data_IF_373538886986
#
_entry.id   IF_373538886986
#
_cell.length_a   1.000
_cell.length_b   1.000
_cell.length_c   1.000
_cell.angle_alpha   90.00
_cell.angle_beta   90.00
_cell.angle_gamma   90.00
#
_symmetry.space_group_name_H-M   'P 1'
#
loop_
_entity.id
_entity.type
_entity.pdbx_description
1 polymer ?
#
# COMPACT_ATOMS: atom_id res chain seq x y z
N UNK A 1 11.16 -4.93 -20.10
CA UNK A 1 9.81 -5.81 -20.29
C UNK A 1 9.62 -7.17 -20.68
N UNK A 2 10.87 -7.09 -22.00
CA UNK A 2 10.45 -8.63 -22.81
C UNK A 2 11.02 -9.43 -21.97
N UNK A 3 11.84 -9.67 -20.81
CA UNK A 3 12.84 -10.43 -20.07
C UNK A 3 12.41 -10.71 -18.80
N UNK A 4 11.15 -9.66 -17.94
CA UNK A 4 11.02 -9.74 -16.51
C UNK A 4 9.55 -9.58 -16.24
N UNK A 5 8.70 -9.28 -17.51
CA UNK A 5 7.36 -8.54 -17.21
C UNK A 5 7.35 -7.37 -17.03
N UNK A 6 6.09 -7.10 -16.69
CA UNK A 6 5.19 -5.08 -16.04
C UNK A 6 5.73 -5.59 -14.19
N UNK A 7 5.94 -4.64 -13.61
CA UNK A 7 6.28 -4.44 -12.07
C UNK A 7 4.85 -5.10 -11.51
N UNK A 8 4.93 -6.13 -10.57
CA UNK A 8 3.54 -7.01 -10.34
C UNK A 8 3.05 -5.87 -9.45
N UNK A 9 1.56 -6.10 -9.08
CA UNK A 9 0.34 -5.00 -8.37
C UNK A 9 0.24 -6.04 -7.22
N UNK A 10 0.90 -6.10 -6.21
CA UNK A 10 1.00 -6.80 -4.80
C UNK A 10 -0.64 -6.95 -4.06
N UNK A 11 -0.78 -5.78 -3.72
CA UNK A 11 -1.86 -5.50 -2.90
C UNK A 11 -3.44 -6.09 -3.75
N UNK A 12 -3.42 -5.98 -5.34
CA UNK A 12 -4.47 -6.36 -6.30
C UNK A 12 -4.51 -7.90 -6.29
N UNK A 13 -3.57 -8.79 -6.07
CA UNK A 13 -3.50 -9.59 -6.54
C UNK A 13 -3.54 -10.23 -5.13
N UNK A 14 -3.03 -9.80 -4.04
CA UNK A 14 -3.63 -10.63 -2.78
C UNK A 14 -4.50 -10.21 -2.07
N UNK A 15 -4.99 -8.95 -2.78
CA UNK A 15 -6.49 -8.69 -2.14
C UNK A 15 -7.72 -10.22 -2.47
N UNK A 16 -7.20 -10.59 -3.66
CA UNK A 16 -7.90 -11.76 -4.45
C UNK A 16 -8.14 -12.93 -3.25
N UNK A 17 -7.18 -13.13 -2.50
CA UNK A 17 -6.57 -14.70 -1.57
C UNK A 17 -7.82 -14.55 -0.43
N UNK A 18 -8.50 -15.97 -0.32
CA UNK A 18 -9.14 -16.02 0.74
C UNK A 18 -8.46 -15.79 1.88
N UNK A 19 -8.87 -15.28 2.75
CA UNK A 19 -8.58 -14.94 4.36
C UNK A 19 -7.51 -13.31 4.41
N UNK A 20 -7.38 -12.87 3.00
CA UNK A 20 -7.00 -11.28 3.36
C UNK A 20 -8.19 -10.21 4.10
N UNK A 21 -7.56 -10.21 5.29
CA UNK A 21 -8.78 -9.09 5.92
C UNK A 21 -8.80 -7.62 5.23
N UNK A 22 -7.10 -7.53 5.49
CA UNK A 22 -6.97 -6.11 5.04
C UNK A 22 -5.72 -5.65 3.30
N UNK A 23 -5.88 -5.61 2.35
CA UNK A 23 -4.85 -4.91 1.55
C UNK A 23 -5.25 -3.53 1.14
N UNK A 24 -3.88 -2.94 1.08
CA UNK A 24 -3.99 -1.59 1.07
C UNK A 24 -2.60 -0.99 0.49
N UNK A 25 -2.53 -0.08 -0.19
CA UNK A 25 -0.86 0.80 -0.83
C UNK A 25 -1.38 2.07 -0.34
N UNK A 26 -0.55 2.48 0.41
CA UNK A 26 0.08 3.98 1.06
C UNK A 26 1.49 4.28 0.57
N UNK A 27 1.39 5.66 1.13
CA UNK A 27 2.76 6.66 0.62
C UNK A 27 3.20 6.71 1.96
N UNK A 28 4.63 7.22 1.82
CA UNK A 28 5.20 7.99 3.13
C UNK A 28 6.02 9.52 2.26
N UNK A 29 4.87 9.91 0.63
CA UNK A 29 6.10 10.96 0.00
C UNK A 29 5.29 12.66 0.91
N UNK A 30 4.22 12.84 1.61
CA UNK A 30 3.73 13.92 2.46
C UNK A 30 3.73 13.16 3.36
N UNK A 31 3.64 14.24 4.91
CA UNK A 31 3.45 14.22 5.71
C UNK A 31 1.62 13.87 6.06
N UNK A 32 0.89 13.79 5.18
CA UNK A 32 -0.26 13.19 5.39
C UNK A 32 -0.79 12.11 5.01
N UNK A 33 0.49 11.76 3.73
CA UNK A 33 0.28 10.16 3.39
C UNK A 33 1.42 9.31 4.76
N UNK A 34 2.04 10.03 5.46
CA UNK A 34 2.82 9.54 6.24
C UNK A 34 1.45 8.79 7.57
N UNK A 35 0.67 9.74 7.73
CA UNK A 35 0.16 9.53 8.88
C UNK A 35 -1.23 8.29 8.20
N UNK A 36 -1.45 8.44 7.13
CA UNK A 36 -2.40 7.11 6.49
C UNK A 36 -1.62 6.10 6.62
N UNK A 37 -0.43 6.23 5.94
CA UNK A 37 0.34 4.50 6.49
C UNK A 37 0.64 4.27 7.98
N UNK A 38 0.85 5.12 8.77
CA UNK A 38 0.42 4.92 10.06
C UNK A 38 -0.88 3.82 10.40
N UNK A 39 -1.79 4.63 10.50
CA UNK A 39 -3.07 4.29 10.15
C UNK A 39 -3.57 2.43 9.86
N UNK A 40 -2.82 2.54 8.61
CA UNK A 40 -3.03 0.91 8.09
C UNK A 40 -2.12 0.44 8.54
N UNK A 41 -0.86 0.55 8.81
CA UNK A 41 -0.31 -0.41 9.83
C UNK A 41 -0.86 -0.90 10.53
N UNK A 42 -1.13 0.09 11.59
CA UNK A 42 -1.95 -0.26 12.90
C UNK A 42 -3.05 -0.93 12.81
N UNK A 43 -3.87 -1.09 11.70
CA UNK A 43 -5.08 -1.33 11.74
C UNK A 43 -4.74 -2.88 10.83
N UNK A 44 -3.53 -3.24 10.23
CA UNK A 44 -3.13 -4.67 9.87
C UNK A 44 -2.92 -5.54 11.16
N UNK A 45 -2.29 -4.88 11.63
CA UNK A 45 -1.74 -5.84 13.20
C UNK A 45 -2.98 -5.96 14.07
N UNK A 46 -3.63 -5.14 14.39
CA UNK A 46 -5.19 -5.48 15.26
C UNK A 46 -6.15 -5.98 14.37
N UNK A 47 -6.01 -6.59 13.09
CA UNK A 47 -6.50 -7.45 12.12
C UNK A 47 -5.99 -8.76 12.61
N UNK A 48 -4.58 -8.86 13.01
CA UNK A 48 -4.25 -10.07 13.11
C UNK A 48 -4.26 -10.58 14.40
N UNK A 49 -3.88 -9.22 15.46
CA UNK A 49 -4.45 -9.71 16.97
C UNK A 49 -6.02 -10.11 16.96
N UNK A 50 -6.63 -9.64 16.38
CA UNK A 50 -7.70 -10.06 16.81
C UNK A 50 -8.24 -11.48 15.80
N UNK A 51 -7.56 -12.03 14.86
CA UNK A 51 -8.22 -13.21 14.58
C UNK A 51 -8.98 -12.46 13.06
N UNK A 52 -8.92 -11.72 12.19
CA UNK A 52 -9.20 -11.39 11.10
C UNK A 52 -8.72 -11.76 10.01
N UNK A 53 -7.74 -12.26 9.60
CA UNK A 53 -6.88 -12.91 8.84
C UNK A 53 -5.61 -12.08 8.68
N UNK A 54 -5.56 -12.07 7.20
CA UNK A 54 -3.71 -11.16 7.02
C UNK A 54 -4.30 -10.36 6.46
N UNK A 55 -3.35 -9.57 6.74
CA UNK A 55 -3.13 -7.85 6.25
C UNK A 55 -1.87 -7.48 5.35
N UNK A 56 -2.16 -7.13 4.40
CA UNK A 56 -0.63 -6.54 3.73
C UNK A 56 -0.75 -5.13 3.63
N UNK A 57 0.37 -4.10 3.99
CA UNK A 57 0.39 -2.87 3.43
C UNK A 57 1.55 -2.68 2.29
N UNK A 58 1.25 -1.99 1.35
CA UNK A 58 1.98 -2.24 0.51
C UNK A 58 2.60 -0.56 0.64
N UNK A 59 4.08 0.08 0.71
CA UNK A 59 4.45 1.44 1.42
C UNK A 59 5.01 1.72 -0.33
N UNK A 60 4.31 2.64 -0.94
CA UNK A 60 5.32 3.41 -1.82
C UNK A 60 6.23 4.43 -0.83
N UNK A 61 7.69 4.10 -1.26
CA UNK A 61 8.78 4.99 -0.52
C UNK A 61 10.13 5.27 -1.57
N UNK A 62 10.34 6.29 -1.58
CA UNK A 62 11.76 6.42 -2.41
C UNK A 62 13.13 6.03 -1.84
N UNK A 63 14.01 5.89 -2.43
CA UNK A 63 15.67 5.53 -2.35
C UNK A 63 16.09 6.64 -3.30
N UNK A 64 16.52 7.95 -2.65
CA UNK A 64 17.07 8.51 -3.61
C UNK A 64 18.17 8.12 -4.28
N UNK A 65 19.20 7.34 -3.30
CA UNK A 65 20.62 6.84 -3.50
C UNK A 65 20.79 6.10 -4.64
N UNK A 66 19.70 5.03 -4.75
CA UNK A 66 19.07 4.19 -5.97
C UNK A 66 19.29 4.79 -7.14
N UNK A 67 18.49 6.01 -7.48
CA UNK A 67 17.84 6.83 -8.24
C UNK A 67 18.70 7.93 -8.76
N UNK A 68 19.92 8.00 -8.16
CA UNK A 68 20.72 9.10 -8.52
C UNK A 68 20.21 10.35 -8.21
N UNK A 69 18.85 10.64 -7.63
CA UNK A 69 18.43 11.73 -7.51
C UNK A 69 18.91 12.62 -6.04
N UNK A 70 18.30 14.10 -6.23
CA UNK A 70 18.10 14.38 -4.65
C UNK A 70 16.70 13.71 -4.20
N UNK A 71 16.61 14.22 -2.72
CA UNK A 71 15.34 13.58 -1.90
C UNK A 71 13.91 14.17 -2.50
N UNK A 72 14.09 15.40 -3.35
CA UNK A 72 12.52 16.81 -3.59
C UNK A 72 12.70 16.00 -4.74
N UNK A 73 13.16 15.40 -5.75
CA UNK A 73 13.32 15.15 -6.73
C UNK A 73 12.52 13.65 -7.37
N UNK A 74 13.22 13.11 -6.22
CA UNK A 74 12.60 11.41 -6.31
C UNK A 74 11.25 11.57 -5.57
N UNK A 75 10.88 12.61 -4.75
CA UNK A 75 9.24 12.77 -4.23
C UNK A 75 8.20 12.95 -5.61
N UNK A 76 8.90 14.01 -6.46
CA UNK A 76 8.54 14.37 -7.47
C UNK A 76 8.36 12.97 -8.56
N UNK A 77 9.23 12.42 -8.81
CA UNK A 77 9.34 10.95 -9.58
C UNK A 77 8.24 10.31 -8.98
N UNK A 78 8.72 9.77 -7.87
CA UNK A 78 7.44 8.92 -7.43
C UNK A 78 5.90 9.12 -7.74
N UNK A 79 5.57 10.42 -7.34
CA UNK A 79 4.33 11.16 -8.07
C UNK A 79 3.84 10.77 -9.19
N UNK A 80 4.82 11.59 -10.31
CA UNK A 80 4.43 11.48 -11.56
C UNK A 80 4.45 10.24 -12.11
N UNK A 81 5.52 9.40 -11.92
CA UNK A 81 5.53 7.87 -12.68
C UNK A 81 4.91 6.87 -11.93
N UNK A 82 5.33 6.85 -10.43
CA UNK A 82 5.41 5.40 -9.79
C UNK A 82 3.36 5.11 -9.10
N UNK A 83 3.44 6.54 -8.88
CA UNK A 83 1.54 6.44 -8.10
C UNK A 83 0.85 6.20 -8.78
N UNK A 84 0.83 6.74 -10.57
CA UNK A 84 -0.47 6.64 -11.81
C UNK A 84 -0.29 4.78 -11.91
N UNK A 85 1.42 4.20 -12.14
CA UNK A 85 1.03 2.77 -11.92
C UNK A 85 0.65 1.80 -10.74
N UNK A 86 0.84 2.61 -9.41
CA UNK A 86 0.62 1.85 -8.18
C UNK A 86 -0.57 2.47 -7.69
N UNK A 87 -1.82 3.20 -7.99
CA UNK A 87 -2.05 4.03 -7.34
C UNK A 87 -3.01 3.61 -6.05
N UNK A 88 -2.58 4.68 -4.85
CA UNK A 88 -2.78 4.83 -3.28
C UNK A 88 -4.21 4.43 -3.39
N UNK A 89 -4.60 3.46 -2.34
CA UNK A 89 -6.12 2.99 -2.15
C UNK A 89 -6.26 1.45 -1.25
N UNK A 90 -7.43 1.55 -0.90
CA UNK A 90 -7.71 0.06 -0.32
C UNK A 90 -8.40 -0.89 -1.12
N UNK A 91 -7.30 -1.80 -1.34
CA UNK A 91 -7.68 -2.71 -2.24
C UNK A 91 -8.89 -3.91 -1.71
N UNK A 92 -8.94 -4.03 -0.34
CA UNK A 92 -9.85 -5.05 0.18
C UNK A 92 -9.71 -4.91 2.02
N UNK A 93 -11.12 -4.88 2.79
CA UNK A 93 -11.02 -4.44 3.55
C UNK A 93 -12.54 -5.06 4.45
N UNK A 94 -12.08 -6.82 5.34
CA UNK A 94 -13.12 -6.98 5.57
C UNK A 94 -13.93 -6.49 7.11
N UNK A 95 -13.51 -5.73 7.71
CA UNK A 95 -13.50 -4.96 9.04
C UNK A 95 -14.49 -3.89 8.24
N UNK A 96 -14.11 -3.36 7.36
CA UNK A 96 -16.00 -2.11 6.59
C UNK A 96 -17.09 -2.74 6.76
N UNK A 97 -17.19 -4.20 5.94
CA UNK A 97 -18.33 -5.32 6.22
C UNK A 97 -19.23 -5.01 7.46
N UNK A 98 -18.30 -5.63 8.69
CA UNK A 98 -18.51 -5.59 9.96
C UNK A 98 -19.46 -4.24 10.29
N UNK A 99 -19.03 -2.91 9.77
CA UNK A 99 -19.55 -1.45 10.42
C UNK A 99 -20.95 -1.35 9.62
N UNK A 100 -20.77 -1.89 8.38
CA UNK A 100 -22.50 -2.13 8.03
C UNK A 100 -23.61 -2.66 8.72
N UNK A 101 -23.47 -3.39 8.92
CA UNK A 101 -24.44 -4.72 9.53
C UNK A 101 -24.65 -3.86 11.41
N UNK A 102 -24.09 -3.48 11.64
CA UNK A 102 -24.43 -2.30 13.46
C UNK A 102 -25.08 -1.50 13.14
#
# INVERSE_FOLDING_TARGET
MQSAGFPVKMCEILAQIDGTALAQRVSVDSPKEVMNAKKAIRKAFFNQRDGKGFSIVEVLSTCPTNWGLSPVESLERLRKECMPYFPLGIYKDSSAKERANE
#
